data_IF_188696035261
#
_entry.id   IF_188696035261
#
_cell.length_a   1.000
_cell.length_b   1.000
_cell.length_c   1.000
_cell.angle_alpha   90.00
_cell.angle_beta   90.00
_cell.angle_gamma   90.00
#
_symmetry.space_group_name_H-M   'P 1'
#
loop_
_entity.id
_entity.type
_entity.pdbx_description
1 polymer ?
#
# COMPACT_ATOMS: atom_id res chain seq x y z
N UNK A 1 3.64 11.02 25.88
CA UNK A 1 2.86 9.80 25.41
C UNK A 1 3.08 10.56 24.00
N UNK A 2 4.10 10.56 23.49
CA UNK A 2 4.31 11.44 21.83
C UNK A 2 4.86 10.70 20.64
N UNK A 3 5.39 9.78 21.73
CA UNK A 3 6.22 8.83 20.87
C UNK A 3 5.40 7.69 19.46
N UNK A 4 4.58 7.57 20.69
CA UNK A 4 3.49 6.59 19.69
C UNK A 4 2.79 6.77 19.13
N UNK A 5 2.30 8.06 18.76
CA UNK A 5 1.73 8.99 18.07
C UNK A 5 2.69 8.94 16.92
N UNK A 6 4.01 9.11 17.05
CA UNK A 6 4.84 9.08 15.49
C UNK A 6 5.20 8.31 14.77
N UNK A 7 5.17 7.06 15.83
CA UNK A 7 5.61 5.37 14.98
C UNK A 7 4.24 5.16 14.19
N UNK A 8 2.87 5.81 14.42
CA UNK A 8 1.57 5.46 13.76
C UNK A 8 1.86 6.48 12.34
N UNK A 9 2.48 7.60 11.96
CA UNK A 9 2.63 8.08 11.00
C UNK A 9 4.00 7.31 10.17
N UNK A 10 4.80 6.29 10.37
CA UNK A 10 5.84 5.75 9.71
C UNK A 10 5.53 4.43 9.01
N UNK A 11 4.30 4.56 9.00
CA UNK A 11 4.26 2.91 8.51
C UNK A 11 3.69 2.87 7.04
N UNK A 12 4.72 1.90 6.35
CA UNK A 12 4.51 1.83 4.58
C UNK A 12 3.54 1.64 4.17
N UNK A 13 2.39 2.34 3.58
CA UNK A 13 1.03 1.21 3.07
C UNK A 13 1.59 0.50 1.62
N UNK A 14 1.41 -0.76 1.98
CA UNK A 14 1.45 -1.47 0.86
C UNK A 14 0.57 -1.59 -0.67
N UNK A 15 -0.77 -0.43 -0.58
CA UNK A 15 -1.06 -0.80 -1.78
C UNK A 15 -0.62 0.57 -2.66
N UNK A 16 -0.63 2.11 -1.52
CA UNK A 16 -0.41 3.26 -2.25
C UNK A 16 0.97 3.69 -1.89
N UNK A 17 1.71 3.23 -1.32
CA UNK A 17 3.42 3.65 -1.41
C UNK A 17 3.92 3.79 -2.58
N UNK A 18 4.74 4.97 -2.77
CA UNK A 18 5.74 4.97 -4.77
C UNK A 18 7.01 3.50 -3.97
N UNK A 19 7.69 3.67 -4.86
CA UNK A 19 8.23 1.93 -4.79
C UNK A 19 9.83 2.61 -4.04
N UNK A 20 9.68 4.25 -3.92
CA UNK A 20 10.90 4.54 -3.41
C UNK A 20 10.85 4.08 -2.06
N UNK A 21 9.72 4.21 -1.45
CA UNK A 21 8.70 4.31 0.06
C UNK A 21 9.27 2.36 0.86
N UNK A 22 8.80 2.05 -0.35
CA UNK A 22 8.93 0.18 -0.26
C UNK A 22 10.24 0.03 -0.08
N UNK A 23 10.74 0.69 -0.35
CA UNK A 23 12.76 0.47 -0.83
C UNK A 23 13.31 0.70 0.27
N UNK A 24 12.41 1.07 1.25
CA UNK A 24 13.71 1.85 2.67
C UNK A 24 12.76 0.71 3.49
N UNK A 25 12.12 -0.50 3.58
CA UNK A 25 11.77 -1.49 4.55
C UNK A 25 13.07 -2.90 4.74
N UNK A 26 13.37 -3.27 5.48
CA UNK A 26 14.88 -4.06 5.96
C UNK A 26 14.36 -5.43 5.71
N UNK A 27 14.43 -5.63 4.19
CA UNK A 27 14.06 -6.80 3.61
C UNK A 27 15.02 -6.77 2.49
N UNK A 28 15.21 -7.97 1.70
CA UNK A 28 16.10 -8.47 0.37
C UNK A 28 15.23 -7.12 -0.89
N UNK A 29 15.93 -6.76 -1.49
CA UNK A 29 15.84 -6.40 -2.50
C UNK A 29 14.61 -7.27 -3.70
N UNK A 30 14.95 -8.52 -3.71
CA UNK A 30 14.19 -9.72 -4.19
C UNK A 30 12.97 -9.62 -3.72
N UNK A 31 12.43 -9.64 -2.32
CA UNK A 31 11.52 -9.34 -1.44
C UNK A 31 10.94 -7.97 -2.36
N UNK A 32 11.41 -6.99 -2.17
CA UNK A 32 11.01 -5.64 -2.50
C UNK A 32 10.20 -5.54 -3.81
N UNK A 33 11.11 -6.26 -4.78
CA UNK A 33 10.74 -6.68 -6.09
C UNK A 33 9.36 -7.50 -6.05
N UNK A 34 9.24 -9.07 -5.30
CA UNK A 34 7.89 -9.87 -5.37
C UNK A 34 7.08 -8.84 -5.02
N UNK A 35 6.81 -7.79 -4.02
CA UNK A 35 5.71 -7.12 -3.33
C UNK A 35 5.46 -5.88 -4.45
N UNK A 36 6.37 -5.27 -5.21
CA UNK A 36 5.91 -4.87 -6.51
C UNK A 36 5.16 -5.26 -7.49
N UNK A 37 5.74 -6.43 -8.02
CA UNK A 37 4.95 -7.52 -8.94
C UNK A 37 3.76 -8.02 -8.69
N UNK A 38 3.57 -8.43 -7.06
CA UNK A 38 2.44 -8.39 -6.99
C UNK A 38 1.33 -7.36 -7.07
N UNK A 39 1.51 -6.58 -6.55
CA UNK A 39 0.91 -5.60 -7.00
C UNK A 39 0.25 -5.58 -8.40
N UNK A 40 1.33 -5.22 -9.17
CA UNK A 40 1.19 -5.20 -11.11
C UNK A 40 0.07 -6.71 -11.31
N UNK A 41 0.79 -7.52 -10.72
CA UNK A 41 -0.73 -8.78 -11.22
C UNK A 41 -1.59 -8.94 -10.52
N UNK A 42 -1.48 -9.02 -8.99
CA UNK A 42 -2.80 -9.59 -8.11
C UNK A 42 -3.68 -8.40 -7.61
N UNK A 43 -2.86 -7.01 -7.92
CA UNK A 43 -3.69 -5.77 -7.31
C UNK A 43 -3.17 -5.74 -5.95
N UNK A 44 -4.60 -5.39 -5.02
CA UNK A 44 -4.43 -4.72 -3.89
C UNK A 44 -3.88 -6.00 -2.83
N UNK A 45 -3.23 -5.67 -1.91
CA UNK A 45 -2.93 -6.75 -0.82
C UNK A 45 -4.31 -6.34 0.01
N UNK A 46 -4.82 -7.10 0.38
CA UNK A 46 -6.26 -7.44 1.46
C UNK A 46 -5.90 -7.43 2.93
N UNK A 47 -4.41 -7.88 3.68
CA UNK A 47 -4.09 -7.95 4.74
C UNK A 47 -2.65 -8.07 4.72
N UNK A 48 -2.27 -7.52 5.81
CA UNK A 48 -0.84 -7.60 6.12
C UNK A 48 -0.17 -8.97 5.53
N UNK A 49 -0.73 -10.07 5.85
CA UNK A 49 -0.53 -11.62 6.23
C UNK A 49 -0.47 -11.90 4.60
N UNK A 50 -0.90 -11.58 3.79
CA UNK A 50 -0.80 -11.82 2.24
C UNK A 50 0.84 -11.69 1.85
N UNK A 51 1.55 -10.57 2.74
CA UNK A 51 2.87 -10.68 2.29
C UNK A 51 3.97 -12.02 2.46
N UNK A 52 3.17 -12.94 3.05
CA UNK A 52 3.67 -14.62 2.99
C UNK A 52 3.80 -15.29 1.81
N UNK A 53 3.47 -14.54 1.01
CA UNK A 53 3.05 -14.80 -0.18
C UNK A 53 4.27 -14.90 -1.19
N UNK A 54 5.19 -13.71 -0.81
CA UNK A 54 5.67 -12.69 -1.23
C UNK A 54 7.34 -12.53 -0.63
N UNK A 55 7.13 -12.69 0.76
CA UNK A 55 8.59 -12.71 1.43
C UNK A 55 8.44 -13.80 2.46
N UNK A 56 9.80 -14.00 2.90
CA UNK A 56 10.05 -15.21 3.88
C UNK A 56 9.51 -14.77 5.36
N UNK A 57 8.91 -16.21 6.30
CA UNK A 57 8.68 -15.85 7.10
C UNK A 57 9.26 -14.60 8.19
N UNK A 58 10.60 -14.84 7.79
CA UNK A 58 11.84 -14.03 8.99
C UNK A 58 11.16 -12.54 8.30
N UNK A 59 11.42 -12.31 7.19
CA UNK A 59 11.24 -10.70 6.47
C UNK A 59 9.71 -9.96 7.02
N UNK A 60 8.98 -11.34 6.95
CA UNK A 60 7.40 -10.64 7.39
C UNK A 60 7.93 -10.24 8.60
N UNK A 61 8.44 -10.88 9.89
CA UNK A 61 8.49 -10.82 11.30
C UNK A 61 8.75 -9.74 11.08
N UNK A 62 9.88 -8.86 10.56
CA UNK A 62 11.01 -7.47 10.80
C UNK A 62 9.86 -6.67 10.21
N UNK A 63 8.95 -6.87 9.26
CA UNK A 63 7.79 -5.66 8.55
C UNK A 63 6.58 -5.68 9.15
N UNK A 64 6.08 -6.52 9.86
CA UNK A 64 4.34 -6.86 9.43
C UNK A 64 3.95 -5.56 10.25
N UNK A 65 4.72 -4.99 11.33
CA UNK A 65 4.09 -3.31 12.11
C UNK A 65 4.90 -2.69 11.72
N UNK A 66 5.78 -2.35 10.52
CA UNK A 66 6.18 -1.43 9.67
C UNK A 66 5.47 -0.89 8.54
N UNK A 67 4.57 -1.92 8.50
CA UNK A 67 3.93 -1.78 7.18
C UNK A 67 2.17 -1.17 7.07
N UNK A 68 1.66 -1.05 6.53
CA UNK A 68 0.00 -1.21 6.77
C UNK A 68 -0.62 -1.37 5.09
N UNK A 69 -2.13 -2.08 4.95
CA UNK A 69 -2.55 -1.94 4.17
C UNK A 69 -3.78 -1.15 4.24
N UNK A 70 -3.86 0.36 3.67
CA UNK A 70 -4.93 0.82 3.19
C UNK A 70 -5.77 0.05 1.62
N UNK A 71 -7.58 0.33 1.51
CA UNK A 71 -7.93 0.36 0.78
C UNK A 71 -7.60 1.35 -0.05
N UNK A 72 -7.32 1.48 -2.01
CA UNK A 72 -7.61 2.94 -2.51
C UNK A 72 -8.53 3.17 -1.54
N UNK A 73 -8.70 4.93 -1.99
CA UNK A 73 -9.62 5.51 -2.20
C UNK A 73 -10.27 4.99 -2.99
N UNK A 74 -11.92 4.40 -3.08
CA UNK A 74 -13.07 4.58 -4.37
C UNK A 74 -13.41 6.10 -3.94
N UNK A 75 -12.95 6.30 -5.43
CA UNK A 75 -13.38 7.57 -6.14
C UNK A 75 -14.80 7.77 -6.01
N UNK A 76 -15.29 8.27 -4.96
CA UNK A 76 -16.63 7.96 -4.47
C UNK A 76 -17.81 8.55 -5.12
N UNK A 77 -17.19 9.49 -6.22
CA UNK A 77 -18.30 9.78 -7.02
C UNK A 77 -18.12 10.47 -8.43
N UNK A 78 -17.54 9.36 -8.95
CA UNK A 78 -17.64 9.25 -10.76
C UNK A 78 -18.79 9.63 -11.14
N UNK A 79 -20.13 9.48 -11.11
CA UNK A 79 -21.10 9.89 -11.55
C UNK A 79 -20.92 11.76 -11.37
N UNK A 80 -21.04 12.06 -9.96
CA UNK A 80 -21.04 13.61 -9.83
C UNK A 80 -20.46 13.56 -10.75
N UNK A 81 -18.73 13.68 -11.03
CA UNK A 81 -17.66 14.55 -12.13
C UNK A 81 -18.41 14.25 -13.32
N UNK A 82 -19.07 13.31 -14.17
CA UNK A 82 -19.28 12.96 -15.32
C UNK A 82 -20.54 14.19 -15.58
N UNK A 83 -21.28 14.23 -14.10
CA UNK A 83 -22.76 14.86 -14.79
C UNK A 83 -22.36 16.26 -14.80
N UNK A 84 -21.33 16.48 -13.86
CA UNK A 84 -20.76 18.28 -14.05
C UNK A 84 -20.13 18.76 -15.29
N UNK A 85 -19.11 17.58 -15.43
CA UNK A 85 -18.45 17.22 -17.15
C UNK A 85 -19.43 18.14 -18.21
N UNK A 86 -20.47 17.17 -18.37
CA UNK A 86 -21.89 17.30 -19.48
C UNK A 86 -22.70 18.43 -19.46
N UNK A 87 -22.63 18.77 -17.65
CA UNK A 87 -23.48 20.49 -17.51
C UNK A 87 -22.07 20.98 -18.40
N UNK A 88 -21.10 21.27 -18.42
CA UNK A 88 -19.95 22.04 -18.91
C UNK A 88 -20.16 22.09 -20.45
N UNK A 89 -20.26 21.23 -21.25
CA UNK A 89 -20.06 20.62 -22.36
C UNK A 89 -21.09 20.99 -23.50
N UNK A 90 -22.74 21.59 -22.07
CA UNK A 90 -23.20 21.60 -22.89
C UNK A 90 -23.77 22.78 -23.08
#
# INVERSE_FOLDING_TARGET
>A
MIILLILFQLQVDLNNAPAEEIKKLPISTGSIEKILEYRREYGYFRSVYELLKVVSPEEFRKIKYLVVIKKPEEIKDIPYYIERIQQRLA
#
